data_IF_809855848077
#
_entry.id   IF_809855848077
#
_cell.length_a   1.000
_cell.length_b   1.000
_cell.length_c   1.000
_cell.angle_alpha   90.00
_cell.angle_beta   90.00
_cell.angle_gamma   90.00
#
_symmetry.space_group_name_H-M   'P 1'
#
loop_
_entity.id
_entity.type
_entity.pdbx_description
1 polymer ?
#
# COMPACT_ATOMS: atom_id res chain seq x y z
N UNK A 1 24.17 -18.32 -10.08
CA UNK A 1 25.60 -17.66 -9.71
C UNK A 1 25.76 -16.34 -9.34
N UNK A 2 25.29 -15.91 -10.76
CA UNK A 2 25.80 -14.45 -11.41
C UNK A 2 25.54 -13.02 -10.48
N UNK A 3 24.42 -13.17 -9.86
CA UNK A 3 23.98 -12.42 -8.39
C UNK A 3 25.06 -12.26 -7.17
N UNK A 4 25.51 -14.04 -7.16
CA UNK A 4 26.99 -13.55 -5.95
C UNK A 4 28.56 -13.06 -6.46
N UNK A 5 28.21 -12.38 -7.55
CA UNK A 5 30.04 -12.50 -8.81
C UNK A 5 29.71 -11.31 -9.18
N UNK A 6 28.51 -10.58 -9.40
CA UNK A 6 28.26 -9.05 -9.41
C UNK A 6 28.69 -8.04 -8.37
N UNK A 7 29.12 -7.46 -9.02
CA UNK A 7 29.33 -5.80 -8.24
C UNK A 7 27.93 -5.37 -7.37
N UNK A 8 27.24 -5.38 -6.15
CA UNK A 8 26.22 -5.05 -5.32
C UNK A 8 26.47 -3.43 -5.61
N UNK A 9 25.42 -2.60 -5.64
CA UNK A 9 25.70 -1.21 -5.70
C UNK A 9 25.85 -0.78 -4.21
N UNK A 10 24.49 -1.15 -2.76
CA UNK A 10 25.02 -0.32 -1.98
C UNK A 10 26.41 -1.06 -1.20
N UNK A 11 27.48 -1.75 -1.85
CA UNK A 11 28.25 -2.49 -1.42
C UNK A 11 29.75 -2.20 -1.92
N UNK A 12 29.24 -1.84 -3.44
CA UNK A 12 30.54 -1.77 -3.92
C UNK A 12 30.80 -2.62 -4.21
N UNK A 13 30.95 -3.70 -4.35
CA UNK A 13 32.20 -5.20 -4.19
C UNK A 13 30.78 -6.51 -4.26
N UNK A 14 31.27 -7.72 -4.48
CA UNK A 14 31.05 -8.54 -5.42
C UNK A 14 30.39 -9.52 -3.97
N UNK A 15 29.23 -9.86 -3.37
CA UNK A 15 28.76 -10.83 -2.16
C UNK A 15 29.83 -12.12 -1.96
N UNK A 16 29.80 -12.39 -2.98
CA UNK A 16 31.02 -13.94 -3.09
C UNK A 16 32.42 -13.63 -2.23
N UNK A 17 33.01 -12.73 -2.79
CA UNK A 17 33.94 -11.88 -2.01
C UNK A 17 34.03 -11.69 -0.56
N UNK A 18 32.96 -10.91 -0.21
CA UNK A 18 32.66 -10.30 1.51
C UNK A 18 32.38 -11.68 1.55
N UNK A 19 31.93 -13.03 1.32
CA UNK A 19 31.53 -14.25 2.22
C UNK A 19 32.76 -15.24 2.18
N UNK A 20 33.51 -15.37 0.89
CA UNK A 20 34.81 -16.48 0.41
C UNK A 20 35.93 -15.67 1.42
N UNK A 21 36.13 -14.69 1.14
CA UNK A 21 37.87 -13.79 0.86
C UNK A 21 38.19 -14.01 -0.38
N UNK A 22 37.40 -14.33 -1.65
CA UNK A 22 37.87 -14.54 -3.24
C UNK A 22 36.60 -14.57 -4.39
N UNK A 23 36.60 -14.46 -5.04
CA UNK A 23 35.88 -14.68 -5.85
C UNK A 23 35.37 -15.41 -6.53
N UNK A 24 34.55 -16.33 -6.61
CA UNK A 24 33.83 -17.54 -7.31
C UNK A 24 34.31 -17.26 -8.70
N UNK A 25 35.07 -18.68 -9.48
CA UNK A 25 35.36 -19.09 -10.64
C UNK A 25 34.29 -19.27 -11.45
N UNK A 26 33.65 -18.52 -12.22
CA UNK A 26 32.39 -18.95 -13.12
C UNK A 26 32.90 -19.47 -14.18
N UNK A 27 31.91 -20.52 -15.34
CA UNK A 27 32.56 -20.88 -16.06
C UNK A 27 33.10 -19.85 -17.44
N UNK A 28 32.40 -18.91 -18.10
CA UNK A 28 33.03 -18.08 -18.80
C UNK A 28 34.63 -17.77 -18.00
N UNK A 29 34.89 -17.43 -16.67
CA UNK A 29 36.70 -17.19 -16.55
C UNK A 29 37.04 -18.10 -17.01
N UNK A 30 37.03 -19.47 -17.42
CA UNK A 30 37.99 -20.40 -17.70
C UNK A 30 38.05 -20.06 -19.04
N UNK A 31 37.82 -19.38 -20.07
CA UNK A 31 37.85 -19.27 -21.24
C UNK A 31 38.44 -18.06 -21.79
N UNK A 32 38.06 -16.65 -21.05
CA UNK A 32 38.45 -15.35 -21.04
C UNK A 32 39.07 -14.69 -19.61
N UNK A 33 39.30 -15.02 -18.77
CA UNK A 33 40.05 -14.81 -17.70
C UNK A 33 41.62 -14.87 -17.82
N UNK A 34 42.48 -13.73 -17.79
CA UNK A 34 43.90 -14.00 -17.53
C UNK A 34 44.24 -14.60 -16.04
N UNK A 35 45.31 -15.90 -16.22
CA UNK A 35 45.45 -16.28 -15.20
C UNK A 35 46.17 -15.13 -14.09
N UNK A 36 45.90 -15.10 -13.19
CA UNK A 36 46.53 -13.73 -12.09
C UNK A 36 47.58 -14.73 -11.71
N UNK A 37 48.89 -14.42 -11.71
CA UNK A 37 49.92 -15.38 -11.58
C UNK A 37 50.80 -14.79 -9.97
N UNK A 38 50.47 -14.78 -9.39
CA UNK A 38 51.29 -14.32 -8.19
C UNK A 38 52.34 -15.23 -7.43
N UNK A 39 53.73 -14.17 -7.51
CA UNK A 39 55.14 -14.63 -7.31
C UNK A 39 54.87 -14.46 -5.58
N UNK A 40 53.87 -14.32 -5.15
CA UNK A 40 54.36 -14.28 -3.34
C UNK A 40 54.05 -15.39 -2.46
N UNK A 41 55.28 -15.36 -2.05
CA UNK A 41 54.89 -16.39 -0.95
C UNK A 41 53.95 -16.76 -0.21
N UNK A 42 53.28 -17.88 0.43
CA UNK A 42 52.57 -18.46 1.00
C UNK A 42 52.72 -17.35 2.27
N UNK A 43 53.62 -16.78 3.11
CA UNK A 43 53.27 -15.81 3.84
C UNK A 43 52.81 -14.33 3.79
N UNK A 44 53.33 -14.27 2.09
CA UNK A 44 52.87 -12.98 1.53
C UNK A 44 51.61 -12.72 1.20
N UNK A 45 51.10 -13.76 0.69
CA UNK A 45 49.50 -14.17 0.25
C UNK A 45 48.50 -13.61 1.39
N UNK A 46 49.19 -14.27 2.50
CA UNK A 46 47.87 -14.52 3.74
C UNK A 46 47.86 -12.54 4.30
N UNK A 47 48.85 -11.92 3.93
CA UNK A 47 49.04 -10.70 4.56
C UNK A 47 48.36 -9.56 3.07
N UNK A 48 48.49 -9.92 2.12
CA UNK A 48 47.94 -9.39 1.20
C UNK A 48 45.81 -9.73 1.62
N UNK A 49 45.97 -10.69 0.95
CA UNK A 49 44.57 -11.16 1.85
C UNK A 49 43.61 -10.52 3.08
N UNK A 50 44.53 -10.36 4.23
CA UNK A 50 44.34 -8.99 5.10
C UNK A 50 44.10 -8.08 4.94
N UNK A 51 44.92 -7.32 3.97
CA UNK A 51 45.10 -6.20 3.85
C UNK A 51 43.98 -5.80 2.85
N UNK A 52 43.41 -6.46 1.66
CA UNK A 52 42.49 -6.64 0.88
C UNK A 52 41.30 -6.36 1.23
N UNK A 53 40.46 -7.24 2.28
CA UNK A 53 39.83 -7.35 3.82
C UNK A 53 39.65 -6.10 4.13
N UNK A 54 40.72 -5.82 4.88
CA UNK A 54 40.72 -4.41 5.67
C UNK A 54 40.26 -3.11 4.73
N UNK A 55 41.11 -2.72 3.76
CA UNK A 55 40.36 -1.96 2.86
C UNK A 55 39.15 -2.33 2.34
N UNK A 56 38.60 -3.27 1.66
CA UNK A 56 37.10 -3.66 1.37
C UNK A 56 36.27 -3.37 2.39
N UNK A 57 36.32 -3.93 3.77
CA UNK A 57 35.65 -3.71 4.69
C UNK A 57 34.96 -1.83 5.11
N UNK A 58 36.35 -1.02 5.09
CA UNK A 58 36.50 0.11 5.01
C UNK A 58 35.67 0.99 4.01
N UNK A 59 35.61 0.57 3.08
CA UNK A 59 34.91 1.35 1.64
C UNK A 59 33.52 0.64 2.05
N UNK A 60 32.94 -0.63 2.07
CA UNK A 60 32.08 -0.87 2.71
C UNK A 60 31.34 -0.05 4.31
N UNK A 61 31.76 0.14 4.73
CA UNK A 61 31.33 1.15 6.08
C UNK A 61 30.64 2.08 5.52
N UNK A 62 32.02 2.74 4.75
CA UNK A 62 31.49 4.20 4.57
C UNK A 62 30.22 4.20 3.59
N UNK A 63 30.41 3.00 2.65
CA UNK A 63 29.10 3.27 1.69
C UNK A 63 27.82 3.14 2.37
N UNK A 64 27.68 2.24 3.22
CA UNK A 64 26.91 1.64 4.07
C UNK A 64 26.26 2.73 5.08
N UNK A 65 27.24 4.20 5.75
CA UNK A 65 27.00 4.93 6.31
C UNK A 65 26.21 6.19 5.31
N UNK A 66 26.88 6.67 3.68
CA UNK A 66 25.99 6.99 3.28
C UNK A 66 24.93 6.99 2.30
N UNK A 67 24.71 5.36 2.13
CA UNK A 67 23.48 4.79 1.98
C UNK A 67 22.22 5.06 3.20
N UNK A 68 22.74 4.68 4.34
CA UNK A 68 21.89 5.03 5.13
C UNK A 68 21.63 7.06 5.51
N UNK A 69 22.32 7.40 5.38
CA UNK A 69 21.85 9.03 5.38
C UNK A 69 21.01 9.33 4.16
N UNK A 70 21.35 9.20 2.84
CA UNK A 70 20.40 8.93 1.34
C UNK A 70 19.01 8.60 2.17
N UNK A 71 18.65 7.40 2.94
CA UNK A 71 17.80 6.58 3.21
C UNK A 71 16.93 7.34 4.22
N UNK A 72 18.08 8.09 5.16
CA UNK A 72 17.25 8.75 6.62
C UNK A 72 16.34 10.09 5.91
N UNK A 73 17.36 10.73 4.86
CA UNK A 73 16.98 12.21 4.09
C UNK A 73 15.52 11.94 3.49
N UNK A 74 15.69 10.82 2.95
CA UNK A 74 14.35 10.11 2.28
C UNK A 74 13.38 9.99 2.93
N UNK A 75 12.45 11.17 4.16
CA UNK A 75 11.19 10.80 4.86
C UNK A 75 10.50 11.56 3.15
N UNK A 76 9.85 10.59 2.69
CA UNK A 76 8.40 10.73 1.97
C UNK A 76 7.23 11.57 2.60
N UNK A 77 6.55 12.34 2.29
CA UNK A 77 5.41 13.23 3.20
C UNK A 77 4.63 12.05 3.21
N UNK A 78 4.27 11.99 4.33
CA UNK A 78 3.11 10.89 4.96
C UNK A 78 1.64 11.42 4.54
N UNK A 79 0.97 10.55 3.36
CA UNK A 79 -0.30 11.52 3.21
C UNK A 79 -1.14 12.00 4.51
N UNK A 80 -2.05 12.41 4.05
CA UNK A 80 -3.11 12.59 5.23
C UNK A 80 -3.87 11.53 5.82
N UNK A 81 -4.51 10.62 4.69
CA UNK A 81 -5.42 9.59 5.24
C UNK A 81 -4.20 8.50 6.13
N UNK A 82 -3.20 8.82 6.21
CA UNK A 82 -1.95 7.72 7.00
C UNK A 82 -2.10 8.61 8.36
N UNK A 83 -2.35 9.67 8.92
CA UNK A 83 -1.87 10.61 9.92
C UNK A 83 -3.30 9.54 11.38
N UNK A 84 -2.71 8.59 11.91
CA UNK A 84 -3.09 7.41 13.10
C UNK A 84 -2.17 7.94 14.16
N UNK A 85 -3.60 8.07 15.04
CA UNK A 85 -3.16 8.20 16.45
C UNK A 85 -3.62 7.00 17.26
N UNK A 86 -3.16 6.87 18.34
CA UNK A 86 -3.94 6.08 19.63
C UNK A 86 -5.66 6.38 20.02
N UNK A 87 -5.78 5.31 19.83
CA UNK A 87 -7.74 5.54 20.11
C UNK A 87 -8.35 5.34 18.78
N UNK A 88 -7.69 5.85 18.06
CA UNK A 88 -8.26 5.98 16.42
C UNK A 88 -9.04 4.46 16.00
N UNK A 89 -9.84 4.12 14.87
CA UNK A 89 -10.60 2.91 14.79
C UNK A 89 -10.06 2.97 13.38
N UNK A 90 -9.69 1.96 12.70
CA UNK A 90 -9.07 1.34 11.86
C UNK A 90 -9.25 -0.02 11.26
N UNK A 91 -9.43 0.12 9.84
CA UNK A 91 -9.34 -1.42 9.24
C UNK A 91 -8.23 -2.12 8.76
N UNK A 92 -8.00 -3.36 8.97
CA UNK A 92 -6.86 -4.04 8.52
C UNK A 92 -7.37 -5.00 6.98
N UNK A 93 -6.12 -3.98 6.36
CA UNK A 93 -6.15 -5.00 5.40
C UNK A 93 -5.15 -6.54 5.29
N UNK A 94 -5.84 -6.90 5.01
CA UNK A 94 -5.76 -8.78 5.17
C UNK A 94 -5.35 -9.58 3.45
N UNK A 95 -4.83 -9.01 2.51
CA UNK A 95 -5.13 -9.62 0.84
C UNK A 95 -5.21 -11.57 1.25
N UNK A 96 -5.04 -12.02 2.17
CA UNK A 96 -5.94 -13.53 2.81
C UNK A 96 -6.36 -13.92 2.19
N UNK A 97 -7.24 -14.76 1.01
CA UNK A 97 -7.92 -15.07 0.30
C UNK A 97 -8.29 -16.32 1.01
N UNK A 98 -9.65 -16.75 1.26
CA UNK A 98 -9.87 -17.74 2.04
C UNK A 98 -10.42 -19.11 0.71
N UNK A 99 -9.98 -20.28 1.26
CA UNK A 99 -9.85 -21.55 0.63
C UNK A 99 -11.49 -21.50 -0.08
N UNK A 100 -11.84 -21.70 -1.21
CA UNK A 100 -12.71 -22.07 -2.13
C UNK A 100 -13.53 -20.14 -2.53
N UNK A 101 -12.98 -19.47 -2.17
CA UNK A 101 -13.38 -18.08 -2.31
C UNK A 101 -12.53 -17.38 -3.61
N UNK A 102 -12.86 -16.96 -4.04
CA UNK A 102 -12.48 -15.73 -5.35
C UNK A 102 -11.83 -14.96 -4.87
N UNK A 103 -10.88 -14.12 -5.71
CA UNK A 103 -10.60 -12.80 -4.98
C UNK A 103 -11.75 -11.74 -5.28
N UNK A 104 -11.93 -11.56 -6.29
CA UNK A 104 -13.07 -11.06 -6.44
C UNK A 104 -14.13 -10.50 -5.63
N UNK A 105 -14.86 -11.38 -4.81
CA UNK A 105 -15.75 -11.32 -3.80
C UNK A 105 -15.11 -11.58 -2.19
N UNK A 106 -14.28 -11.72 -2.09
CA UNK A 106 -13.18 -11.82 -0.80
C UNK A 106 -13.37 -10.35 0.28
N UNK A 107 -13.34 -10.56 0.99
CA UNK A 107 -13.11 -8.99 2.04
C UNK A 107 -11.78 -9.12 2.51
N UNK A 108 -10.65 -8.03 1.04
CA UNK A 108 -9.79 -7.79 1.89
C UNK A 108 -9.35 -7.07 3.00
N UNK A 109 -10.46 -6.31 3.54
CA UNK A 109 -10.64 -5.13 4.83
C UNK A 109 -11.24 -6.13 5.84
N UNK A 110 -10.67 -6.12 6.87
CA UNK A 110 -11.25 -6.92 8.18
C UNK A 110 -11.02 -5.81 9.15
N UNK A 111 -12.14 -6.11 9.85
CA UNK A 111 -12.72 -5.23 11.47
C UNK A 111 -12.43 -4.30 11.69
N UNK A 112 -13.16 -3.21 12.41
CA UNK A 112 -13.11 -2.33 13.30
C UNK A 112 -11.88 -2.71 14.41
N UNK A 113 -10.62 -2.32 14.26
CA UNK A 113 -9.87 -2.44 15.52
C UNK A 113 -9.94 -1.10 15.87
N UNK A 114 -9.24 -0.81 16.70
CA UNK A 114 -8.53 0.39 17.58
C UNK A 114 -7.11 0.63 17.95
N UNK A 115 -6.37 1.17 17.64
CA UNK A 115 -4.94 1.57 18.06
C UNK A 115 -5.09 1.86 19.43
N UNK A 116 -3.90 0.64 20.27
CA UNK A 116 -3.82 0.85 21.24
C UNK A 116 -2.44 1.96 21.77
N UNK A 117 -1.66 1.48 20.93
CA UNK A 117 -0.11 1.61 21.01
C UNK A 117 0.60 2.11 19.45
N UNK A 118 1.49 3.06 19.99
CA UNK A 118 2.29 3.49 18.14
C UNK A 118 3.23 3.46 18.59
N UNK A 119 4.27 1.97 18.09
CA UNK A 119 5.40 1.58 18.70
C UNK A 119 6.81 1.99 17.75
N UNK A 120 6.41 2.46 16.52
CA UNK A 120 7.17 3.31 15.90
C UNK A 120 6.20 4.01 14.82
N UNK A 121 6.75 5.21 14.46
CA UNK A 121 6.42 5.99 12.92
C UNK A 121 5.21 5.44 12.36
N UNK A 122 5.66 3.70 11.68
CA UNK A 122 5.06 2.92 10.85
C UNK A 122 4.70 1.90 11.53
N UNK A 123 5.03 1.19 12.65
CA UNK A 123 4.95 0.18 12.92
C UNK A 123 3.20 0.48 14.22
N UNK A 124 2.46 0.13 14.16
CA UNK A 124 0.78 0.26 15.02
C UNK A 124 0.52 -1.58 15.74
N UNK A 125 0.03 -1.12 17.25
CA UNK A 125 -0.45 -2.10 17.70
C UNK A 125 -2.02 -1.84 17.79
N UNK A 126 -2.50 -2.92 17.55
CA UNK A 126 -3.96 -2.79 16.82
C UNK A 126 -4.80 -3.71 17.54
N UNK A 127 -5.82 -3.87 18.61
CA UNK A 127 -7.14 -4.74 19.08
C UNK A 127 -8.17 -4.44 18.25
N UNK A 128 -8.62 -6.08 18.09
CA UNK A 128 -10.50 -6.05 17.66
C UNK A 128 -11.24 -5.06 18.68
N UNK A 129 -12.25 -4.50 18.75
CA UNK A 129 -13.19 -3.49 19.35
C UNK A 129 -14.01 -5.33 19.95
N UNK A 130 -14.65 -5.97 19.19
CA UNK A 130 -15.48 -7.33 19.38
C UNK A 130 -14.34 -8.24 20.00
N UNK A 131 -13.46 -8.65 19.67
CA UNK A 131 -12.54 -9.43 20.16
C UNK A 131 -11.03 -8.86 21.04
N UNK A 132 -11.10 -8.64 22.34
CA UNK A 132 -10.12 -7.91 23.24
C UNK A 132 -9.02 -8.48 23.24
N UNK A 133 -9.10 -9.66 23.21
CA UNK A 133 -7.89 -10.94 23.47
C UNK A 133 -7.39 -10.74 21.93
N UNK A 134 -7.57 -10.49 20.81
CA UNK A 134 -6.95 -10.38 19.51
C UNK A 134 -6.13 -8.81 19.44
N UNK A 135 -4.95 -9.14 19.30
CA UNK A 135 -3.94 -7.93 19.43
C UNK A 135 -3.10 -7.98 18.74
N UNK A 136 -2.70 -7.32 17.03
CA UNK A 136 -1.64 -7.94 16.31
C UNK A 136 -0.91 -6.43 15.85
N UNK A 137 0.32 -6.97 15.97
CA UNK A 137 1.40 -5.66 15.18
C UNK A 137 1.20 -5.46 14.26
N UNK A 138 0.88 -4.28 13.54
CA UNK A 138 0.36 -4.19 11.81
C UNK A 138 1.02 -3.22 11.32
N UNK A 139 1.92 -2.96 10.32
CA UNK A 139 2.59 -1.75 9.45
C UNK A 139 1.66 -1.35 8.97
N UNK A 140 1.81 0.17 9.18
CA UNK A 140 0.70 1.57 8.78
C UNK A 140 0.26 1.57 7.11
N UNK A 141 1.15 1.14 6.05
CA UNK A 141 0.59 0.77 4.98
C UNK A 141 -0.88 -0.30 5.00
N UNK A 142 -0.94 -1.55 6.14
CA UNK A 142 -1.96 -2.19 5.67
C UNK A 142 -3.17 -1.66 6.55
N UNK A 143 -3.25 -0.36 7.11
CA UNK A 143 -4.38 0.09 8.04
C UNK A 143 -4.47 1.41 7.19
N UNK A 144 -6.01 1.10 7.70
CA UNK A 144 -6.78 2.47 6.86
C UNK A 144 -7.77 3.22 8.11
N UNK A 145 -7.38 4.43 8.09
CA UNK A 145 -8.46 5.08 9.01
C UNK A 145 -10.09 5.46 8.57
N UNK A 146 -10.59 4.86 10.04
CA UNK A 146 -12.25 5.05 9.50
C UNK A 146 -12.45 6.65 9.54
N UNK A 147 -13.02 7.01 8.43
CA UNK A 147 -13.13 8.49 8.54
C UNK A 147 -14.20 8.56 9.39
N UNK A 148 -14.73 9.84 10.33
CA UNK A 148 -16.28 10.06 11.39
C UNK A 148 -16.98 10.03 10.38
N UNK A 149 -18.29 9.48 10.30
CA UNK A 149 -19.32 9.81 9.87
C UNK A 149 -20.24 10.55 10.63
N UNK A 150 -20.68 11.64 9.83
CA UNK A 150 -22.00 12.01 11.19
C UNK A 150 -23.06 11.16 11.23
N UNK A 151 -23.66 10.70 12.20
CA UNK A 151 -24.67 10.23 11.86
C UNK A 151 -25.68 11.41 11.52
N UNK A 152 -26.20 10.58 10.30
CA UNK A 152 -27.46 10.91 9.55
C UNK A 152 -28.76 11.11 10.75
N UNK A 153 -29.07 11.80 11.59
CA UNK A 153 -30.30 11.90 12.22
C UNK A 153 -31.32 11.71 10.81
N UNK A 154 -31.75 10.47 10.65
CA UNK A 154 -33.07 10.13 9.98
C UNK A 154 -34.32 10.76 11.18
N UNK A 155 -34.77 11.87 10.75
CA UNK A 155 -36.10 11.94 11.41
C UNK A 155 -36.83 10.97 11.71
N UNK A 156 -36.82 10.00 12.92
CA UNK A 156 -38.65 9.45 13.01
C UNK A 156 -39.40 10.66 13.78
N UNK A 157 -39.96 10.98 12.92
CA UNK A 157 -41.25 11.72 13.27
C UNK A 157 -42.02 10.46 13.84
N UNK A 158 -41.69 9.92 15.55
CA UNK A 158 -42.49 9.62 16.19
C UNK A 158 -43.19 10.61 17.18
N UNK A 159 -44.50 10.92 15.76
CA UNK A 159 -45.41 11.71 16.91
C UNK A 159 -46.59 10.89 17.44
N UNK A 160 -45.88 10.44 18.44
CA UNK A 160 -46.86 9.60 19.45
C UNK A 160 -48.19 10.62 20.12
N UNK A 161 -49.15 10.87 19.25
CA UNK A 161 -50.07 12.01 19.97
C UNK A 161 -51.44 11.11 19.64
N UNK A 162 -52.10 10.37 20.44
CA UNK A 162 -53.72 9.62 19.77
C UNK A 162 -54.41 10.64 19.41
N UNK A 163 -54.60 11.55 18.32
CA UNK A 163 -55.00 11.93 17.72
C UNK A 163 -56.56 11.25 16.95
N UNK A 164 -57.82 11.51 17.50
CA UNK A 164 -59.44 10.29 16.96
C UNK A 164 -59.51 10.76 15.28
N UNK A 165 -59.87 9.60 14.63
CA UNK A 165 -59.75 9.12 13.61
C UNK A 165 -61.87 9.76 13.50
N UNK A 166 -61.43 11.07 13.04
CA UNK A 166 -62.53 11.30 11.70
C UNK A 166 -62.26 11.89 10.31
N UNK A 167 -63.03 10.67 9.69
CA UNK A 167 -62.77 10.98 7.90
C UNK A 167 -62.91 12.51 7.86
N UNK A 168 -62.56 13.16 7.42
CA UNK A 168 -62.33 14.14 6.34
C UNK A 168 -61.63 14.39 5.29
N UNK A 169 -62.54 14.40 3.95
CA UNK A 169 -62.15 13.94 2.29
C UNK A 169 -60.35 14.84 2.11
N UNK A 170 -59.79 14.01 1.08
CA UNK A 170 -59.43 14.12 0.51
C UNK A 170 -58.77 15.37 -0.27
N UNK A 171 -57.16 15.40 0.27
CA UNK A 171 -56.62 17.07 -0.68
C UNK A 171 -55.41 16.39 -1.34
N UNK A 172 -54.30 16.11 -2.38
CA UNK A 172 -55.02 16.92 -3.52
C UNK A 172 -54.03 15.88 -4.07
N UNK A 173 -54.30 14.93 -5.06
CA UNK A 173 -53.09 14.25 -6.21
C UNK A 173 -52.29 15.49 -6.76
N UNK A 174 -51.44 15.57 -6.85
CA UNK A 174 -50.75 16.58 -8.07
C UNK A 174 -50.80 15.77 -9.02
N UNK A 175 -51.12 16.68 -9.90
CA UNK A 175 -51.81 15.97 -11.55
C UNK A 175 -50.00 15.92 -11.91
N UNK A 176 -49.97 14.62 -13.34
CA UNK A 176 -48.92 14.31 -13.83
C UNK A 176 -48.31 15.80 -14.31
N UNK A 177 -49.47 16.56 -15.09
CA UNK A 177 -48.99 17.70 -15.77
C UNK A 177 -48.27 18.86 -14.67
N UNK A 178 -48.37 18.90 -13.50
CA UNK A 178 -47.86 19.78 -12.34
C UNK A 178 -46.34 19.51 -12.14
N UNK A 179 -46.11 18.15 -12.60
CA UNK A 179 -45.15 17.38 -12.10
C UNK A 179 -43.95 17.93 -13.43
N UNK A 180 -44.34 17.43 -14.71
CA UNK A 180 -43.67 17.96 -15.87
C UNK A 180 -43.28 19.13 -16.13
N UNK A 181 -44.16 20.29 -15.75
CA UNK A 181 -44.36 21.71 -15.64
C UNK A 181 -42.68 22.19 -14.85
N UNK A 182 -42.56 21.20 -13.56
CA UNK A 182 -41.41 21.39 -13.28
C UNK A 182 -39.86 21.21 -12.86
N UNK A 183 -40.24 19.93 -14.00
CA UNK A 183 -39.21 19.26 -14.14
C UNK A 183 -39.32 18.29 -15.83
N UNK A 184 -38.85 19.69 -16.39
CA UNK A 184 -38.99 19.41 -17.95
C UNK A 184 -38.16 17.77 -18.61
N UNK A 185 -38.22 17.06 -18.98
CA UNK A 185 -37.64 15.63 -19.46
C UNK A 185 -36.14 16.54 -20.87
N UNK A 186 -35.11 16.47 -20.34
CA UNK A 186 -34.05 16.73 -21.14
C UNK A 186 -34.00 16.06 -22.19
N UNK A 187 -34.54 16.96 -23.61
CA UNK A 187 -34.26 16.17 -24.68
C UNK A 187 -33.01 17.15 -25.37
N UNK A 188 -31.93 16.17 -25.69
CA UNK A 188 -31.18 17.11 -26.95
C UNK A 188 -31.57 16.86 -27.71
N UNK A 189 -30.93 18.38 -28.69
CA UNK A 189 -32.22 18.58 -29.81
C UNK A 189 -31.44 17.49 -30.97
N UNK A 190 -32.25 16.68 -31.53
CA UNK A 190 -31.83 15.79 -32.69
C UNK A 190 -32.17 16.58 -33.53
N UNK A 191 -31.02 17.48 -34.37
CA UNK A 191 -31.44 18.11 -35.98
C UNK A 191 -32.03 16.93 -36.77
N UNK A 192 -33.33 17.00 -37.45
CA UNK A 192 -33.47 16.20 -38.45
C UNK A 192 -33.03 16.40 -39.51
N UNK A 193 -31.81 16.18 -39.24
CA UNK A 193 -30.81 15.73 -40.89
C UNK A 193 -32.50 15.69 -41.98
N UNK A 194 -32.64 16.55 -43.19
CA UNK A 194 -33.01 16.34 -44.68
C UNK A 194 -32.56 15.37 -44.98
N UNK A 195 -33.25 14.06 -44.92
CA UNK A 195 -33.17 12.76 -46.12
C UNK A 195 -34.01 13.45 -47.10
N UNK A 196 -33.35 13.60 -48.16
CA UNK A 196 -33.80 14.15 -49.89
C UNK A 196 -33.47 12.57 -50.24
N UNK A 197 -34.90 12.03 -50.59
CA UNK A 197 -34.62 10.28 -51.30
C UNK A 197 -34.79 11.27 -52.67
N UNK A 198 -33.41 11.01 -53.55
CA UNK A 198 -33.99 11.19 -54.69
C UNK A 198 -34.08 9.96 -55.59
N UNK A 199 -35.48 10.16 -56.29
CA UNK A 199 -36.03 8.81 -56.92
C UNK A 199 -36.66 9.95 -58.14
N UNK A 200 -36.38 10.35 -59.33
CA UNK A 200 -36.51 9.76 -60.58
C UNK A 200 -35.32 10.72 -61.23
#
# INVERSE_FOLDING_TARGET
MAYRNAHHRSVNEKPSFLLYGRNITMPPDFIYSEPVISYAETFSYKQDLINKLNRTFSIIKSNLEKSAEVNSKFTGKIPKNKLIEVGDIVYLNTPRIKVNATKKLDKLNQGPFRVIAKTNPVVFKIKDINEPGNIQTVHLNRIFKVPERATFEWETSDNETPVDIRPTAVQCVQTEEEILRKFPPYTLPLELGEYQDDIN
#
